data_IF_008952574557
#
_entry.id   IF_008952574557
#
_cell.length_a   1.000
_cell.length_b   1.000
_cell.length_c   1.000
_cell.angle_alpha   90.00
_cell.angle_beta   90.00
_cell.angle_gamma   90.00
#
_symmetry.space_group_name_H-M   'P 1'
#
loop_
_entity.id
_entity.type
_entity.pdbx_description
1 polymer ?
#
# COMPACT_ATOMS: atom_id res chain seq x y z
N UNK A 1 -12.36 -2.17 -11.07
CA UNK A 1 -11.64 -2.69 -9.63
C UNK A 1 -9.81 -2.69 -9.89
N UNK A 2 -9.04 -1.70 -9.43
CA UNK A 2 -8.10 -1.81 -10.17
C UNK A 2 -6.57 -2.71 -9.61
N UNK A 3 -6.30 -3.46 -10.47
CA UNK A 3 -5.38 -4.32 -9.69
C UNK A 3 -3.80 -4.02 -8.66
N UNK A 4 -3.78 -4.29 -7.91
CA UNK A 4 -2.68 -4.67 -6.73
C UNK A 4 -1.69 -3.62 -7.82
N UNK A 5 -0.91 -4.11 -8.75
CA UNK A 5 0.01 -3.46 -9.38
C UNK A 5 -0.12 -2.64 -9.79
N UNK A 6 -1.11 -1.53 -10.66
CA UNK A 6 -1.89 -0.58 -10.71
C UNK A 6 -1.85 0.25 -9.54
N UNK A 7 -2.09 -0.23 -8.66
CA UNK A 7 -2.24 1.10 -7.33
C UNK A 7 -0.47 0.93 -6.98
N UNK A 8 0.01 -0.12 -6.98
CA UNK A 8 1.45 0.38 -6.30
C UNK A 8 1.90 1.81 -7.69
N UNK A 9 1.63 0.95 -9.14
CA UNK A 9 2.09 1.97 -9.61
C UNK A 9 2.02 3.23 -9.79
N UNK A 10 0.29 3.72 -9.27
CA UNK A 10 0.15 5.06 -9.41
C UNK A 10 0.86 5.82 -8.02
N UNK A 11 0.50 4.80 -6.78
CA UNK A 11 1.18 5.25 -5.79
C UNK A 11 2.74 5.79 -5.65
N UNK A 12 3.59 4.46 -6.05
CA UNK A 12 4.81 5.41 -6.34
C UNK A 12 5.09 6.89 -7.72
N UNK A 13 3.87 6.76 -8.84
CA UNK A 13 3.68 7.74 -9.35
C UNK A 13 3.29 9.29 -8.92
N UNK A 14 2.26 8.86 -7.93
CA UNK A 14 1.85 9.98 -7.03
C UNK A 14 3.01 10.36 -5.33
N UNK A 15 3.30 9.84 -5.43
CA UNK A 15 3.79 10.22 -4.30
C UNK A 15 5.33 9.64 -3.94
N UNK A 16 6.32 9.06 -4.84
CA UNK A 16 7.30 8.50 -4.90
C UNK A 16 7.70 8.17 -3.81
N UNK A 17 9.06 8.53 -2.95
CA UNK A 17 9.55 7.53 -2.02
C UNK A 17 8.64 7.33 -0.80
N UNK A 18 7.48 8.19 -0.53
CA UNK A 18 6.68 8.29 0.45
C UNK A 18 5.55 6.85 0.16
N UNK A 19 5.26 6.20 -1.16
CA UNK A 19 4.15 5.40 -1.53
C UNK A 19 3.89 4.25 -0.65
N UNK A 20 5.58 3.72 0.53
CA UNK A 20 5.09 2.31 1.10
C UNK A 20 5.07 3.34 2.65
N UNK A 21 4.74 4.51 2.77
CA UNK A 21 4.46 5.43 3.85
C UNK A 21 2.69 5.08 3.61
N UNK A 22 2.19 5.55 2.39
CA UNK A 22 0.84 5.79 2.14
C UNK A 22 0.17 4.50 2.29
N UNK A 23 0.99 3.58 2.03
CA UNK A 23 0.36 2.16 1.49
C UNK A 23 0.22 1.53 3.04
N UNK A 24 1.97 2.30 4.20
CA UNK A 24 1.51 1.73 5.40
C UNK A 24 0.01 2.02 6.15
N UNK A 25 -0.45 3.05 6.50
CA UNK A 25 -1.03 4.12 6.20
C UNK A 25 -2.79 4.15 6.24
N UNK A 26 -3.02 3.23 5.07
CA UNK A 26 -4.13 2.93 4.58
C UNK A 26 -4.29 1.14 5.20
N UNK A 27 -3.29 0.55 5.50
CA UNK A 27 -3.61 -0.37 6.05
C UNK A 27 -3.68 -0.53 7.78
N UNK A 28 -3.35 0.94 8.32
CA UNK A 28 -3.38 1.25 9.47
C UNK A 28 -5.17 1.24 9.90
N UNK A 29 -5.47 2.22 8.97
CA UNK A 29 -6.59 2.92 9.12
C UNK A 29 -7.77 1.90 8.93
N UNK A 30 -7.74 0.46 7.35
CA UNK A 30 -8.37 -0.60 7.58
C UNK A 30 -8.23 -0.84 8.67
N UNK A 31 -7.22 -1.54 9.44
CA UNK A 31 -7.29 -2.34 10.54
C UNK A 31 -8.57 -1.62 11.96
N UNK A 32 -7.86 -0.01 12.17
CA UNK A 32 -9.08 0.16 12.76
C UNK A 32 -10.54 0.73 12.48
N UNK A 33 -10.79 0.25 11.06
CA UNK A 33 -12.24 0.03 10.93
C UNK A 33 -12.80 -1.02 10.99
N UNK A 34 -11.83 -2.05 11.55
CA UNK A 34 -12.68 -3.64 11.46
C UNK A 34 -12.23 -4.26 10.06
N UNK A 35 -11.52 -3.51 9.23
CA UNK A 35 -11.66 -3.97 7.76
C UNK A 35 -10.43 -4.97 7.29
N UNK A 36 -11.07 -6.43 8.21
CA UNK A 36 -9.37 -6.89 7.97
C UNK A 36 -9.44 -7.95 6.46
N UNK A 37 -9.67 -7.76 6.02
CA UNK A 37 -9.69 -8.20 4.55
C UNK A 37 -8.92 -6.53 3.26
N UNK A 38 -9.25 -5.66 3.68
CA UNK A 38 -8.74 -4.42 3.07
C UNK A 38 -7.32 -4.12 3.82
N UNK A 39 -7.15 -4.82 5.12
CA UNK A 39 -5.48 -5.03 5.69
C UNK A 39 -4.73 -5.36 4.52
N UNK A 40 -4.88 -6.75 4.67
CA UNK A 40 -4.55 -7.57 4.16
C UNK A 40 -3.74 -7.22 2.64
N UNK A 41 -4.96 -6.76 2.22
CA UNK A 41 -4.51 -6.34 0.46
C UNK A 41 -3.25 -5.16 0.78
N UNK A 42 -3.70 -3.93 1.56
CA UNK A 42 -2.76 -2.84 1.74
C UNK A 42 -1.17 -3.19 2.45
N UNK A 43 -1.35 -4.36 3.20
CA UNK A 43 -0.05 -4.54 3.70
C UNK A 43 0.62 -5.71 3.03
N UNK A 44 -0.02 -6.19 1.95
CA UNK A 44 0.81 -6.79 0.90
C UNK A 44 1.58 -5.98 -0.20
N UNK A 45 0.80 -4.68 -0.54
CA UNK A 45 1.52 -3.84 -1.26
C UNK A 45 2.69 -2.77 -0.72
N UNK A 46 2.29 -2.70 0.58
CA UNK A 46 3.47 -2.25 1.47
C UNK A 46 4.71 -3.19 1.33
N UNK A 47 4.57 -4.51 1.75
CA UNK A 47 5.68 -5.56 1.12
C UNK A 47 6.26 -5.25 0.24
N UNK A 48 5.85 -5.51 -1.03
CA UNK A 48 5.82 -5.36 -2.64
C UNK A 48 6.66 -4.44 -2.62
N UNK A 49 6.36 -3.03 -2.32
CA UNK A 49 7.00 -1.72 -2.60
C UNK A 49 7.93 -1.35 -1.97
N UNK A 50 8.37 -2.31 -0.53
CA UNK A 50 9.55 -2.32 0.17
C UNK A 50 10.37 -2.85 -0.24
N UNK A 51 10.09 -4.44 -0.52
CA UNK A 51 10.96 -5.45 -1.76
C UNK A 51 11.53 -4.61 -3.05
N UNK A 52 10.87 -3.49 -3.61
CA UNK A 52 11.37 -3.14 -4.89
C UNK A 52 12.14 -1.85 -4.69
N UNK A 53 12.32 -2.03 -3.24
CA UNK A 53 13.90 -0.81 -2.88
C UNK A 53 13.60 0.78 -3.38
N UNK A 54 12.47 1.25 -3.01
CA UNK A 54 12.32 2.23 -2.24
C UNK A 54 12.35 3.03 -0.94
N UNK A 55 13.90 2.35 -0.53
CA UNK A 55 14.70 2.27 0.32
C UNK A 55 15.88 1.96 0.35
#
# INVERSE_FOLDING_TARGET
MLDHDEVVNAAISTYGSEAATAAAYCALDAWTDGRHHDYGFWFEVFLRLRKRGLM
#
